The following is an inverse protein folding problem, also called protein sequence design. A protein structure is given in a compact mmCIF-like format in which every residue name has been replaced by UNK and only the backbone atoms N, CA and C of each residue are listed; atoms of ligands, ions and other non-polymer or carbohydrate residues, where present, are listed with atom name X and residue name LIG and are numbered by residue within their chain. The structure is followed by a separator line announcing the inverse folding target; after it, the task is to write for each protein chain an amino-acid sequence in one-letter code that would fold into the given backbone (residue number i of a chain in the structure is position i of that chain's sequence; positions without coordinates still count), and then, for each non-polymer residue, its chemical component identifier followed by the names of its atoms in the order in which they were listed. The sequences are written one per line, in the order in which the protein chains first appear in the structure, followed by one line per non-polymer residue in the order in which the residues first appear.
data_IF_899244526103
#
_entry.id   IF_899244526103
#
_cell.length_a   1.000
_cell.length_b   1.000
_cell.length_c   1.000
_cell.angle_alpha   90.00
_cell.angle_beta   90.00
_cell.angle_gamma   90.00
#
_symmetry.space_group_name_H-M   'P 1'
#
loop_
_entity.id
_entity.type
_entity.pdbx_description
1 polymer ?
#
# COMPACT_ATOMS: atom_id res chain seq x y z
N UNK A 1 6.80 24.08 4.78
CA UNK A 1 7.93 24.83 4.48
C UNK A 1 8.10 23.93 2.77
N UNK A 2 7.95 22.62 2.63
CA UNK A 2 8.04 21.73 1.30
C UNK A 2 7.05 23.09 -0.21
N UNK A 3 5.86 23.22 0.66
CA UNK A 3 4.94 23.66 -0.94
C UNK A 3 5.46 24.96 -1.08
N UNK A 4 5.96 25.41 -0.17
CA UNK A 4 6.55 26.89 0.07
C UNK A 4 7.59 27.23 -1.04
N UNK A 5 8.36 26.09 -1.01
CA UNK A 5 9.78 25.88 -1.60
C UNK A 5 9.61 25.86 -3.30
N UNK A 6 8.13 25.06 -3.25
CA UNK A 6 7.87 25.00 -4.86
C UNK A 6 7.15 26.00 -5.46
N UNK A 7 6.51 26.60 -4.94
CA UNK A 7 6.45 28.11 -5.39
C UNK A 7 7.67 29.16 -5.70
N UNK A 8 8.10 29.43 -4.69
CA UNK A 8 9.33 30.02 -4.75
C UNK A 8 10.06 29.55 -6.87
N UNK A 9 10.37 28.02 -6.58
CA UNK A 9 10.75 27.73 -7.92
C UNK A 9 10.03 27.30 -9.10
N UNK A 10 8.70 27.72 -8.91
CA UNK A 10 7.43 28.45 -9.83
C UNK A 10 7.04 26.43 -10.43
N UNK A 11 7.34 25.64 -9.79
CA UNK A 11 7.18 24.41 -9.64
C UNK A 11 5.05 24.42 -9.42
N UNK A 12 4.96 24.98 -8.96
CA UNK A 12 2.91 25.42 -8.37
C UNK A 12 2.46 26.54 -8.55
N UNK A 13 1.43 26.56 -8.95
CA UNK A 13 0.78 27.74 -9.31
C UNK A 13 -0.05 27.88 -8.19
N UNK A 14 0.03 28.93 -7.01
CA UNK A 14 -1.01 29.03 -6.13
C UNK A 14 -2.16 28.88 -5.92
N UNK A 15 -2.99 28.72 -7.02
CA UNK A 15 -4.76 28.56 -7.17
C UNK A 15 -5.13 27.67 -8.28
N UNK A 16 -3.92 26.78 -8.58
CA UNK A 16 -4.10 25.41 -9.18
C UNK A 16 -3.49 23.86 -8.70
N UNK A 17 -4.18 23.97 -7.44
CA UNK A 17 -3.51 22.85 -6.70
C UNK A 17 -4.41 22.76 -5.16
N UNK A 18 -4.57 21.41 -4.75
CA UNK A 18 -5.55 21.04 -3.86
C UNK A 18 -4.70 19.87 -2.96
N UNK A 19 -4.44 20.41 -1.22
CA UNK A 19 -3.87 19.61 -0.54
C UNK A 19 -4.95 18.68 -0.15
N UNK A 20 -4.75 17.40 -0.01
CA UNK A 20 -5.92 16.91 0.15
C UNK A 20 -4.74 15.98 1.82
N UNK A 21 -3.94 16.30 2.34
CA UNK A 21 -3.34 15.75 3.39
C UNK A 21 -2.38 14.89 3.14
N UNK A 22 -1.77 14.84 4.18
CA UNK A 22 -0.85 13.61 4.35
C UNK A 22 -0.72 12.62 4.92
N UNK A 23 -0.57 11.05 4.15
CA UNK A 23 -0.23 9.74 4.67
C UNK A 23 0.61 9.52 5.55
N UNK A 24 0.88 10.03 6.95
CA UNK A 24 1.40 10.27 7.89
C UNK A 24 1.91 8.32 8.38
N UNK A 25 1.22 8.08 9.00
CA UNK A 25 0.87 6.82 9.56
C UNK A 25 -0.28 6.33 10.26
N UNK A 26 -0.65 5.13 10.00
CA UNK A 26 -1.91 4.62 10.75
C UNK A 26 -2.26 4.09 12.03
N UNK A 27 -3.03 4.62 13.02
CA UNK A 27 -2.75 4.25 14.30
C UNK A 27 -3.54 2.55 14.13
N UNK A 28 -2.92 1.96 15.67
CA UNK A 28 -2.99 0.51 16.20
C UNK A 28 -4.04 0.07 15.67
N UNK A 29 -5.40 0.91 16.31
CA UNK A 29 -6.76 0.31 16.11
C UNK A 29 -7.47 0.29 14.26
N UNK A 30 -6.39 1.35 13.52
CA UNK A 30 -7.05 0.75 12.14
C UNK A 30 -6.71 -0.35 11.52
N UNK A 31 -5.60 -1.41 11.56
CA UNK A 31 -5.57 -2.59 11.89
C UNK A 31 -6.24 -3.75 11.97
N UNK A 32 -6.95 -3.34 13.34
CA UNK A 32 -8.10 -4.09 13.77
C UNK A 32 -9.53 -3.92 13.01
N UNK A 33 -9.98 -2.32 12.81
CA UNK A 33 -11.25 -2.11 12.11
C UNK A 33 -10.81 -2.50 10.58
N UNK A 34 -9.81 -2.20 10.11
CA UNK A 34 -9.77 -2.33 8.21
C UNK A 34 -9.37 -4.34 8.38
N UNK A 35 -9.38 -5.19 9.03
CA UNK A 35 -9.04 -6.54 9.37
C UNK A 35 -10.50 -7.27 9.16
N UNK A 36 -11.24 -6.50 10.10
CA UNK A 36 -12.85 -6.81 10.15
C UNK A 36 -13.78 -6.76 9.46
N UNK A 37 -13.13 -5.56 8.11
CA UNK A 37 -14.17 -4.94 7.21
C UNK A 37 -13.59 -5.88 5.89
N UNK A 38 -12.13 -6.05 6.36
CA UNK A 38 -11.90 -7.15 4.50
C UNK A 38 -12.69 -8.70 4.94
N UNK A 39 -12.73 -9.19 6.37
CA UNK A 39 -13.69 -10.85 7.01
C UNK A 39 -14.64 -10.16 6.34
N UNK A 40 -15.76 -9.37 6.56
CA UNK A 40 -16.49 -9.15 6.43
C UNK A 40 -16.82 -9.28 4.50
N UNK A 41 -15.94 -8.38 3.53
CA UNK A 41 -16.22 -8.60 2.38
C UNK A 41 -15.70 -9.69 1.66
N UNK A 42 -14.79 -10.84 2.39
CA UNK A 42 -14.60 -12.01 2.04
C UNK A 42 -15.39 -13.02 1.65
N UNK A 43 -16.80 -12.41 1.99
CA UNK A 43 -17.71 -13.46 1.26
C UNK A 43 -18.23 -13.39 0.18
N UNK A 44 -18.37 -12.06 -0.13
CA UNK A 44 -18.61 -11.55 -1.89
C UNK A 44 -17.51 -11.82 -2.68
N UNK A 45 -16.17 -11.74 -2.04
CA UNK A 45 -15.35 -11.78 -2.92
C UNK A 45 -13.79 -12.19 -2.40
N UNK A 46 -14.01 -13.38 -2.14
CA UNK A 46 -12.62 -13.91 -1.28
C UNK A 46 -11.43 -13.75 -1.88
N UNK A 47 -11.10 -14.56 -2.88
CA UNK A 47 -9.44 -13.81 -3.76
C UNK A 47 -8.76 -12.37 -3.30
N UNK A 48 -9.82 -11.28 -3.62
CA UNK A 48 -9.13 -9.84 -3.14
C UNK A 48 -9.01 -10.20 -1.65
N UNK A 49 -10.37 -10.18 -0.93
CA UNK A 49 -10.01 -10.22 0.38
C UNK A 49 -9.02 -10.68 1.46
N UNK A 50 -8.74 -11.78 0.92
CA UNK A 50 -6.73 -13.09 1.14
C UNK A 50 -5.93 -11.57 0.77
N UNK A 51 -5.66 -10.87 -0.45
CA UNK A 51 -4.63 -10.64 -0.38
C UNK A 51 -4.61 -8.95 0.15
N UNK A 52 -5.80 -8.11 0.78
CA UNK A 52 -5.66 -7.18 1.13
C UNK A 52 -5.18 -7.54 2.78
N UNK A 53 -6.08 -8.30 3.14
CA UNK A 53 -5.78 -9.62 4.55
C UNK A 53 -4.41 -9.10 5.00
N UNK A 54 -3.59 -10.41 3.95
CA UNK A 54 -2.28 -9.96 4.14
C UNK A 54 -1.71 -9.05 3.91
N UNK A 55 -1.79 -7.89 3.31
CA UNK A 55 -1.59 -6.73 3.06
C UNK A 55 -1.41 -6.03 4.59
N UNK A 56 -2.79 -5.68 4.93
CA UNK A 56 -2.81 -5.37 6.65
C UNK A 56 -2.28 -6.20 7.35
N UNK A 57 -1.68 -7.41 7.68
CA UNK A 57 -0.94 -8.51 8.36
C UNK A 57 0.50 -7.84 8.02
N UNK A 58 1.38 -7.93 6.52
CA UNK A 58 2.48 -7.43 6.25
C UNK A 58 2.39 -5.83 7.15
N UNK A 59 1.64 -4.94 7.14
CA UNK A 59 1.81 -3.38 7.79
C UNK A 59 1.92 -3.57 9.26
N UNK A 60 0.83 -4.69 10.15
CA UNK A 60 1.27 -4.54 11.06
C UNK A 60 2.06 -5.17 11.70
N UNK A 61 2.95 -5.59 11.03
CA UNK A 61 4.43 -6.62 11.43
C UNK A 61 5.22 -5.48 11.13
N UNK A 62 4.93 -3.94 10.24
CA UNK A 62 6.05 -3.38 9.87
C UNK A 62 5.91 -2.35 11.55
N UNK A 63 4.67 -2.06 11.70
CA UNK A 63 4.20 -1.27 12.63
C UNK A 63 5.49 -0.86 13.68
N UNK A 64 5.48 0.50 14.16
CA UNK A 64 4.67 1.95 13.52
C UNK A 64 5.57 2.22 12.85
N UNK A 65 7.04 1.98 12.21
CA UNK A 65 7.18 2.20 10.76
C UNK A 65 7.01 1.69 10.23
N UNK A 66 5.36 1.74 9.84
CA UNK A 66 4.69 0.94 8.80
C UNK A 66 4.53 1.78 6.99
N UNK A 67 5.43 1.45 5.97
CA UNK A 67 5.61 2.06 5.01
C UNK A 67 3.94 1.80 3.91
N UNK A 68 3.42 2.66 3.78
CA UNK A 68 2.23 2.02 3.01
C UNK A 68 2.14 2.50 1.50
N UNK A 69 1.32 1.62 0.76
CA UNK A 69 1.55 1.07 -0.73
C UNK A 69 1.39 2.91 -1.68
N UNK A 70 0.90 3.52 -1.32
CA UNK A 70 0.49 5.26 -1.78
C UNK A 70 1.62 5.33 -1.44
N UNK A 71 2.51 5.42 -0.57
CA UNK A 71 3.51 6.00 -0.04
C UNK A 71 4.56 5.49 -1.30
N UNK A 72 4.78 4.34 -1.68
CA UNK A 72 5.68 3.89 -2.28
C UNK A 72 5.47 4.28 -3.49
N UNK A 73 3.86 4.11 -4.31
CA UNK A 73 3.63 4.57 -5.48
C UNK A 73 4.33 6.44 -5.96
N UNK A 74 3.56 6.95 -4.82
CA UNK A 74 4.08 8.68 -5.08
C UNK A 74 5.67 8.61 -5.55
N UNK A 75 6.72 7.87 -4.43
CA UNK A 75 8.09 7.84 -4.55
C UNK A 75 8.13 7.20 -5.51
N UNK A 76 8.43 6.33 -6.62
CA UNK A 76 8.68 5.63 -7.33
C UNK A 76 8.13 6.91 -8.50
N UNK A 77 6.82 7.82 -8.61
CA UNK A 77 6.40 8.39 -9.50
C UNK A 77 7.51 9.89 -9.31
N UNK A 78 7.46 10.27 -8.66
CA UNK A 78 8.37 11.28 -8.35
C UNK A 78 9.60 11.05 -8.79
N UNK A 79 10.65 9.60 -8.51
CA UNK A 79 11.75 9.48 -9.54
C UNK A 79 11.55 9.38 -10.71
N UNK A 80 10.40 8.97 -11.15
CA UNK A 80 10.27 9.14 -12.78
C UNK A 80 10.69 7.77 -13.16
N UNK A 81 10.76 6.39 -11.96
CA UNK A 81 10.81 5.25 -12.29
C UNK A 81 9.16 4.67 -13.35
N UNK A 82 9.15 4.56 -14.69
CA UNK A 82 8.46 3.65 -15.04
C UNK A 82 9.02 2.67 -15.49
N UNK A 83 8.51 1.67 -14.77
CA UNK A 83 8.44 -0.01 -14.62
C UNK A 83 7.35 -0.21 -15.35
N UNK A 84 7.16 -1.21 -16.17
CA UNK A 84 6.17 -1.87 -17.00
C UNK A 84 5.60 -2.74 -15.32
N UNK A 85 3.87 -2.44 -15.33
CA UNK A 85 3.24 -2.86 -13.86
C UNK A 85 4.26 -2.34 -12.78
N UNK A 86 5.17 -1.97 -12.17
CA UNK A 86 5.58 -1.13 -11.00
C UNK A 86 4.64 -0.14 -10.15
N UNK A 87 4.00 0.58 -10.78
CA UNK A 87 2.71 1.11 -10.58
C UNK A 87 1.42 0.70 -10.56
N UNK A 88 1.33 -0.55 -10.88
CA UNK A 88 -0.24 -1.31 -10.27
C UNK A 88 0.08 -1.82 -9.10
N UNK A 89 -1.72 -1.42 -8.32
CA UNK A 89 -1.70 -1.62 -6.97
C UNK A 89 -1.68 -2.76 -6.94
N UNK A 90 -2.36 -3.79 -7.54
CA UNK A 90 -2.16 -5.11 -6.94
C UNK A 90 -1.10 -5.46 -7.43
N UNK A 91 0.09 -5.18 -7.88
CA UNK A 91 1.51 -6.50 -8.81
C UNK A 91 2.59 -5.61 -7.00
N UNK A 92 2.18 -4.03 -6.86
CA UNK A 92 2.90 -3.79 -5.89
C UNK A 92 2.35 -4.10 -4.55
N UNK A 93 1.30 -4.96 -4.17
CA UNK A 93 0.65 -5.19 -2.76
C UNK A 93 0.85 -6.61 -3.01
N UNK A 94 0.97 -7.41 -4.21
CA UNK A 94 1.75 -8.38 -3.85
C UNK A 94 3.35 -8.55 -4.03
N UNK A 95 4.24 -7.95 -4.36
CA UNK A 95 4.55 -7.46 -3.96
C UNK A 95 5.76 -7.89 -2.86
N UNK A 96 4.92 -6.50 -2.03
CA UNK A 96 4.95 -6.24 -0.18
C UNK A 96 4.42 -7.84 0.10
N UNK A 97 3.29 -8.66 -0.12
CA UNK A 97 3.15 -9.51 0.79
C UNK A 97 4.20 -10.60 0.57
N UNK A 98 4.46 -10.88 -1.08
CA UNK A 98 5.58 -11.78 -1.16
C UNK A 98 7.01 -11.45 -0.24
N UNK A 99 7.11 -10.26 -0.40
CA UNK A 99 8.43 -9.82 0.75
C UNK A 99 7.98 -10.36 2.42
N UNK A 100 7.01 -9.73 2.88
CA UNK A 100 6.52 -10.73 4.17
C UNK A 100 6.40 -11.64 4.26
N UNK A 101 5.89 -12.65 3.48
CA UNK A 101 5.46 -14.33 4.23
C UNK A 101 7.12 -14.67 3.12
N UNK A 102 7.91 -14.19 3.01
CA UNK A 102 8.96 -14.81 2.86
C UNK A 102 10.03 -14.93 3.90
N UNK A 103 10.19 -13.29 4.53
CA UNK A 103 10.80 -12.90 5.80
C UNK A 103 10.34 -14.01 6.91
N UNK A 104 8.77 -14.39 7.32
CA UNK A 104 8.70 -14.99 7.81
C UNK A 104 8.72 -16.28 7.60
N UNK A 105 8.95 -17.21 6.55
CA UNK A 105 9.27 -18.20 5.88
C UNK A 105 7.74 -18.91 5.88
N UNK A 106 6.71 -18.01 5.16
CA UNK A 106 5.49 -19.25 5.44
C UNK A 106 5.02 -18.93 3.82
N UNK A 107 5.62 -20.04 3.51
CA UNK A 107 5.55 -20.55 1.67
C UNK A 107 4.26 -20.87 1.67
N UNK A 108 3.49 -21.46 2.64
CA UNK A 108 2.14 -21.90 2.30
C UNK A 108 1.04 -20.95 1.97
N UNK A 109 1.08 -19.69 3.04
CA UNK A 109 0.64 -18.34 2.84
C UNK A 109 0.97 -17.88 1.25
N UNK A 110 2.07 -17.90 1.24
CA UNK A 110 2.25 -17.04 -0.32
C UNK A 110 1.96 -17.95 -1.45
N UNK A 111 1.76 -18.96 -1.67
CA UNK A 111 1.33 -20.04 -2.40
C UNK A 111 -0.02 -19.71 -2.72
N UNK A 112 -1.01 -19.55 -1.65
CA UNK A 112 -1.99 -18.71 -1.55
C UNK A 112 -2.35 -17.63 -2.12
N UNK A 113 -1.65 -16.90 -1.70
CA UNK A 113 -1.73 -15.24 -2.09
C UNK A 113 -1.58 -15.25 -3.48
N UNK A 114 -0.56 -15.82 -4.04
CA UNK A 114 0.16 -15.85 -5.63
C UNK A 114 -1.47 -16.41 -6.44
N UNK A 115 -1.95 -17.26 -5.78
CA UNK A 115 -2.98 -17.77 -6.61
C UNK A 115 -4.45 -16.86 -6.76
N UNK A 116 -4.46 -16.23 -5.03
CA UNK A 116 -5.79 -15.01 -5.38
C UNK A 116 -5.63 -14.23 -6.12
N UNK A 117 -3.83 -13.84 -6.75
CA UNK A 117 -3.88 -12.62 -7.64
C UNK A 117 -4.82 -12.60 -8.65
N UNK A 118 -4.47 -14.05 -9.22
CA UNK A 118 -4.98 -14.81 -10.65
C UNK A 118 -6.49 -14.79 -10.37
N UNK A 119 -7.08 -15.44 -9.74
CA UNK A 119 -8.36 -15.61 -9.69
C UNK A 119 -8.96 -15.01 -9.36
#
# INVERSE_FOLDING_TARGET
EYVLSLYAQGALTPNEWLDLGGLSSLSAEEYFGASLWQLYKSIDSPYKAVLKTLLLEAYSWEYPNTQLLATDIKHRLHQGEIVSFGLDAYCMMLERVTRYLTDINDTTRLDLARRCFYL
#
